data_IF_769085534848
#
_entry.id   IF_769085534848
#
_cell.length_a   1.000
_cell.length_b   1.000
_cell.length_c   1.000
_cell.angle_alpha   90.00
_cell.angle_beta   90.00
_cell.angle_gamma   90.00
#
_symmetry.space_group_name_H-M   'P 1'
#
loop_
_entity.id
_entity.type
_entity.pdbx_description
1 polymer ?
#
# COMPACT_ATOMS: atom_id res chain seq x y z
N UNK A 1 22.11 16.88 16.87
CA UNK A 1 22.35 15.58 17.66
C UNK A 1 21.28 14.22 17.33
N UNK A 2 22.26 12.51 17.30
CA UNK A 2 21.50 12.14 17.48
C UNK A 2 21.58 10.92 18.31
N UNK A 3 20.35 10.30 18.71
CA UNK A 3 20.36 9.27 19.77
C UNK A 3 21.28 8.51 19.38
N UNK A 4 22.10 7.72 20.29
CA UNK A 4 22.62 6.63 20.09
C UNK A 4 21.92 5.06 20.81
N UNK A 5 21.04 4.51 20.04
CA UNK A 5 20.68 3.46 20.30
C UNK A 5 21.05 2.12 20.66
N UNK A 6 22.50 2.63 19.91
CA UNK A 6 23.16 1.15 20.89
C UNK A 6 24.02 1.81 22.33
N UNK A 7 23.75 2.48 23.13
CA UNK A 7 23.68 2.91 24.59
C UNK A 7 22.32 2.56 24.72
N UNK A 8 22.66 1.40 25.96
CA UNK A 8 21.30 0.92 27.06
C UNK A 8 20.67 2.24 27.49
N UNK A 9 21.44 3.08 28.69
CA UNK A 9 20.91 4.30 29.43
C UNK A 9 20.00 5.36 28.13
N UNK A 10 20.41 5.36 27.31
CA UNK A 10 19.81 6.31 26.19
C UNK A 10 18.77 5.60 25.98
N UNK A 11 18.64 4.27 25.55
CA UNK A 11 17.14 3.40 25.18
C UNK A 11 16.27 3.49 26.90
N UNK A 12 16.97 3.35 27.37
CA UNK A 12 15.74 3.90 29.21
C UNK A 12 15.66 5.06 29.35
N UNK A 13 16.33 6.33 28.92
CA UNK A 13 15.78 7.55 28.94
C UNK A 13 14.88 8.29 27.93
N UNK A 14 14.91 7.88 26.59
CA UNK A 14 14.66 7.85 25.30
C UNK A 14 13.09 7.31 25.40
N UNK A 15 12.73 6.13 25.59
CA UNK A 15 11.64 5.06 25.83
C UNK A 15 10.92 5.39 26.91
N UNK A 16 11.55 5.95 28.15
CA UNK A 16 11.03 6.43 29.52
C UNK A 16 9.94 7.71 29.01
N UNK A 17 10.75 8.85 28.43
CA UNK A 17 9.59 9.61 28.07
C UNK A 17 8.42 9.84 26.77
N UNK A 18 8.72 8.17 26.52
CA UNK A 18 7.44 7.68 25.75
C UNK A 18 6.45 6.76 26.26
N UNK A 19 6.69 6.13 27.00
CA UNK A 19 5.85 5.66 27.72
C UNK A 19 4.21 5.90 27.91
N UNK A 20 4.30 7.03 28.32
CA UNK A 20 3.10 7.70 28.50
C UNK A 20 2.04 7.48 27.26
N UNK A 21 2.62 7.65 26.23
CA UNK A 21 1.59 7.46 24.73
C UNK A 21 0.92 6.04 24.59
N UNK A 22 1.70 5.03 24.84
CA UNK A 22 1.39 3.84 24.87
C UNK A 22 0.34 3.73 26.04
N UNK A 23 0.75 3.82 27.10
CA UNK A 23 -0.14 3.98 28.31
C UNK A 23 -1.28 4.55 28.12
N UNK A 24 -1.41 5.67 27.29
CA UNK A 24 -2.96 6.64 26.33
C UNK A 24 -3.65 6.02 25.33
N UNK A 25 -3.00 4.99 24.86
CA UNK A 25 -3.75 3.80 24.12
C UNK A 25 -3.08 4.14 22.31
N UNK A 26 -1.96 4.55 22.68
CA UNK A 26 -1.63 5.02 20.66
C UNK A 26 -0.99 3.37 20.63
N UNK A 27 -1.58 3.04 19.55
CA UNK A 27 -1.40 1.83 18.64
C UNK A 27 0.22 1.55 18.15
N UNK A 28 1.31 2.61 18.15
CA UNK A 28 2.67 2.52 17.08
C UNK A 28 3.15 3.86 16.75
N UNK A 29 4.18 4.07 16.43
CA UNK A 29 4.91 4.90 16.13
C UNK A 29 5.08 5.31 14.35
N UNK A 30 5.42 6.30 13.34
CA UNK A 30 6.48 6.43 12.62
C UNK A 30 7.57 7.01 13.19
N UNK A 31 8.44 6.27 12.74
CA UNK A 31 9.85 6.60 12.89
C UNK A 31 10.52 7.37 11.92
N UNK A 32 10.24 8.39 11.69
CA UNK A 32 11.11 9.53 10.45
C UNK A 32 12.71 9.11 10.19
N UNK A 33 13.17 9.74 9.40
CA UNK A 33 14.31 9.64 9.49
C UNK A 33 15.28 8.32 9.45
N UNK A 34 16.55 8.47 10.25
CA UNK A 34 17.27 7.47 10.47
C UNK A 34 18.43 7.04 9.95
N UNK A 35 18.92 7.89 8.48
CA UNK A 35 19.70 7.97 7.22
C UNK A 35 20.37 9.27 7.82
N UNK A 36 20.78 9.95 9.25
CA UNK A 36 21.46 11.02 8.91
C UNK A 36 23.00 11.01 9.76
N UNK A 37 23.54 9.92 9.59
CA UNK A 37 24.65 9.62 10.29
C UNK A 37 25.71 9.88 8.76
N UNK A 38 25.59 11.38 8.74
CA UNK A 38 26.92 12.19 7.78
C UNK A 38 28.16 12.41 8.09
N UNK A 39 28.70 12.09 9.03
CA UNK A 39 29.66 11.99 9.37
C UNK A 39 30.49 11.19 10.15
N UNK A 40 32.23 10.89 9.57
CA UNK A 40 33.21 9.70 10.24
C UNK A 40 33.29 10.45 11.51
N UNK A 41 33.38 11.22 12.01
CA UNK A 41 33.95 11.72 13.54
C UNK A 41 32.87 11.31 14.55
N UNK A 42 31.60 10.76 14.78
CA UNK A 42 31.19 9.90 15.04
C UNK A 42 31.74 8.88 15.92
N UNK A 43 31.60 8.61 17.24
CA UNK A 43 31.70 7.77 17.89
C UNK A 43 30.21 6.95 18.58
N UNK A 44 29.99 5.63 18.14
CA UNK A 44 29.14 4.94 19.18
C UNK A 44 29.31 4.26 20.11
N UNK A 45 28.14 3.75 21.26
CA UNK A 45 28.96 3.27 22.58
C UNK A 45 29.39 1.68 22.07
N UNK A 46 28.57 1.32 21.06
CA UNK A 46 28.84 -0.31 20.79
C UNK A 46 30.65 0.03 20.35
N UNK A 47 31.33 1.21 19.98
CA UNK A 47 32.48 1.20 19.61
C UNK A 47 32.58 1.79 18.09
N UNK A 48 31.50 1.27 17.35
CA UNK A 48 31.90 1.71 16.29
C UNK A 48 31.43 3.46 15.83
N UNK A 49 32.15 3.41 14.45
CA UNK A 49 32.42 5.17 13.97
C UNK A 49 30.96 5.30 13.00
N UNK A 50 31.03 6.86 12.96
CA UNK A 50 30.45 6.77 11.93
C UNK A 50 30.44 6.36 10.75
N UNK A 51 31.57 6.27 9.85
CA UNK A 51 31.66 5.90 9.17
C UNK A 51 31.19 4.30 8.99
N UNK A 52 31.14 3.12 9.94
CA UNK A 52 30.77 1.89 10.18
C UNK A 52 28.93 2.13 10.26
N UNK A 53 28.45 3.00 10.94
CA UNK A 53 27.22 2.99 11.43
C UNK A 53 26.62 3.81 10.56
N UNK A 54 26.80 4.63 9.35
CA UNK A 54 25.73 5.14 8.37
C UNK A 54 24.75 4.13 7.88
N UNK A 55 25.17 3.31 7.72
CA UNK A 55 24.14 2.42 7.21
C UNK A 55 23.49 1.15 8.08
N UNK A 56 24.37 1.13 9.25
CA UNK A 56 23.62 0.16 10.23
C UNK A 56 23.19 1.02 11.45
N UNK A 57 23.06 2.54 11.35
CA UNK A 57 22.07 3.17 12.34
C UNK A 57 20.46 3.32 12.21
N UNK A 58 20.33 3.19 10.86
CA UNK A 58 18.73 2.76 10.60
C UNK A 58 17.87 1.50 11.24
N UNK A 59 19.00 0.28 11.35
CA UNK A 59 18.63 -0.85 12.14
C UNK A 59 18.32 -0.80 13.26
N UNK A 60 19.85 -0.17 14.11
CA UNK A 60 19.50 0.03 15.31
C UNK A 60 18.17 1.29 16.22
N UNK A 61 17.97 1.93 14.99
CA UNK A 61 16.91 2.97 15.30
C UNK A 61 15.76 2.20 15.34
N UNK A 62 15.02 1.44 14.51
CA UNK A 62 13.99 0.80 14.40
C UNK A 62 13.84 -0.44 15.20
N UNK A 63 15.25 -1.29 15.23
CA UNK A 63 15.37 -2.10 16.50
C UNK A 63 15.08 -1.64 17.93
N UNK A 64 15.20 -0.52 18.12
CA UNK A 64 15.00 -0.10 19.31
C UNK A 64 13.46 0.33 19.79
N UNK A 65 12.78 0.71 18.86
CA UNK A 65 11.92 0.94 18.45
C UNK A 65 10.69 -0.47 19.01
N UNK A 66 11.68 -1.33 17.50
CA UNK A 66 10.75 -2.64 17.98
C UNK A 66 11.01 -3.15 19.46
N UNK A 67 11.55 -3.16 20.17
CA UNK A 67 12.17 -3.71 21.31
C UNK A 67 11.08 -2.79 21.86
N UNK A 68 10.97 -2.06 22.05
CA UNK A 68 10.30 -0.80 22.99
C UNK A 68 8.88 -1.29 23.06
N UNK A 69 8.20 -1.21 21.60
CA UNK A 69 6.72 -1.48 21.15
C UNK A 69 6.29 -2.89 21.33
N UNK A 70 7.03 -3.85 20.95
CA UNK A 70 6.75 -5.21 21.65
C UNK A 70 6.00 -5.64 20.42
N UNK A 71 5.25 -7.04 20.71
CA UNK A 71 4.15 -7.57 19.39
C UNK A 71 3.03 -6.75 19.02
N UNK A 72 2.30 -5.95 19.66
CA UNK A 72 1.20 -5.25 19.46
C UNK A 72 1.29 -4.35 19.33
N UNK A 73 1.87 -3.50 18.84
CA UNK A 73 2.04 -2.30 18.19
C UNK A 73 2.69 -1.94 16.97
N UNK A 74 2.28 -0.81 16.12
CA UNK A 74 2.86 -1.00 14.73
C UNK A 74 4.00 -0.30 14.61
N UNK A 75 5.23 -0.38 14.16
CA UNK A 75 6.16 0.40 13.88
C UNK A 75 6.38 0.37 12.36
N UNK A 76 6.24 1.98 11.79
CA UNK A 76 5.90 2.46 10.32
C UNK A 76 7.36 2.82 9.96
N UNK A 77 8.75 2.86 9.21
CA UNK A 77 9.77 3.52 9.38
C UNK A 77 10.21 4.02 7.69
N UNK A 78 10.78 5.10 7.80
CA UNK A 78 11.24 5.42 6.31
C UNK A 78 12.94 4.77 6.07
N UNK A 79 13.79 4.39 6.72
CA UNK A 79 15.30 4.26 6.91
C UNK A 79 15.09 2.90 6.68
N UNK A 80 16.07 2.44 6.09
CA UNK A 80 16.51 0.44 6.10
C UNK A 80 18.02 0.27 5.50
N UNK A 81 18.32 -0.68 6.38
CA UNK A 81 19.19 -1.23 5.98
C UNK A 81 19.43 -3.41 5.96
N UNK A 82 20.22 -3.90 6.39
CA UNK A 82 20.55 -5.27 6.62
C UNK A 82 19.43 -5.48 8.18
N UNK A 83 18.41 -6.45 7.84
CA UNK A 83 17.78 -6.73 9.15
C UNK A 83 16.65 -6.05 9.17
N UNK A 84 16.04 -5.05 8.16
CA UNK A 84 15.07 -4.39 8.56
C UNK A 84 13.75 -5.02 8.11
N UNK A 85 13.93 -6.12 7.48
CA UNK A 85 12.88 -7.27 7.18
C UNK A 85 11.92 -7.21 8.89
N UNK A 86 12.97 -6.95 10.15
CA UNK A 86 12.10 -7.00 11.20
C UNK A 86 11.22 -6.22 11.39
N UNK A 87 11.05 -4.69 10.83
CA UNK A 87 10.08 -3.64 10.72
C UNK A 87 9.48 -3.86 9.56
N UNK A 88 8.20 -4.36 9.36
CA UNK A 88 7.73 -4.81 8.42
C UNK A 88 7.04 -3.62 7.23
N UNK A 89 6.70 -2.68 8.18
CA UNK A 89 5.53 -1.71 6.98
C UNK A 89 6.89 -0.01 7.03
N UNK A 90 7.13 0.18 5.81
CA UNK A 90 8.01 1.57 5.43
C UNK A 90 7.17 2.38 4.27
N UNK A 91 7.35 3.46 4.04
CA UNK A 91 7.17 4.04 3.03
C UNK A 91 8.50 4.48 2.31
N UNK A 92 8.06 5.16 1.38
CA UNK A 92 9.02 5.75 0.27
C UNK A 92 10.09 7.15 0.75
N UNK A 93 9.49 7.73 2.07
CA UNK A 93 10.16 8.89 2.24
C UNK A 93 9.82 10.08 1.50
N UNK A 94 10.30 11.13 1.28
CA UNK A 94 10.13 12.82 1.13
C UNK A 94 9.93 12.81 -0.54
N UNK A 95 9.82 11.71 -1.07
CA UNK A 95 9.68 12.00 -2.70
C UNK A 95 8.86 13.51 -3.13
N UNK A 96 9.37 13.40 -4.38
CA UNK A 96 8.89 14.91 -5.24
C UNK A 96 7.53 14.40 -5.80
N UNK A 97 6.30 15.60 -6.04
CA UNK A 97 5.20 15.50 -6.48
C UNK A 97 5.37 15.65 -8.32
N UNK A 98 6.10 14.42 -8.83
CA UNK A 98 6.37 14.03 -10.36
C UNK A 98 6.33 13.08 -10.69
N UNK A 99 5.78 12.64 -11.93
CA UNK A 99 5.46 11.61 -12.37
C UNK A 99 6.62 10.40 -12.29
N UNK A 100 8.38 10.98 -12.87
CA UNK A 100 9.29 10.05 -12.56
C UNK A 100 9.34 9.75 -10.61
N UNK A 101 9.36 10.38 -9.86
CA UNK A 101 8.65 9.87 -8.57
C UNK A 101 8.05 8.88 -8.43
N UNK A 102 6.74 9.06 -8.97
CA UNK A 102 5.41 7.90 -8.75
C UNK A 102 5.96 6.94 -9.50
N UNK A 103 6.90 6.88 -10.68
CA UNK A 103 7.94 5.50 -11.18
C UNK A 103 8.78 5.10 -9.80
N UNK A 104 9.54 6.12 -9.55
CA UNK A 104 10.56 5.75 -8.31
C UNK A 104 10.03 5.07 -7.29
N UNK A 105 8.58 5.86 -6.49
CA UNK A 105 8.71 4.66 -5.66
C UNK A 105 7.56 3.52 -5.76
N UNK A 106 7.38 3.27 -7.07
CA UNK A 106 6.64 2.22 -6.99
C UNK A 106 7.42 0.69 -7.38
N UNK A 107 8.56 1.53 -8.05
CA UNK A 107 10.30 0.66 -7.80
C UNK A 107 10.68 0.07 -7.07
N UNK A 108 11.04 1.37 -5.95
CA UNK A 108 11.60 1.16 -4.58
C UNK A 108 10.61 0.32 -3.52
N UNK A 109 9.49 0.29 -3.58
CA UNK A 109 8.26 -0.43 -3.46
C UNK A 109 8.64 -2.01 -4.05
N UNK A 110 8.83 -2.05 -5.11
CA UNK A 110 8.87 -3.85 -5.91
C UNK A 110 10.16 -4.22 -5.28
N UNK A 111 11.52 -3.22 -5.29
CA UNK A 111 12.61 -3.93 -4.28
C UNK A 111 12.40 -4.05 -2.98
N UNK A 112 12.14 -3.32 -2.39
CA UNK A 112 11.72 -3.52 -0.87
C UNK A 112 11.32 -4.72 -0.46
N UNK A 113 10.24 -5.28 -1.24
CA UNK A 113 9.33 -6.34 -1.66
C UNK A 113 10.48 -7.39 -1.32
N UNK A 114 11.09 -7.53 -2.38
CA UNK A 114 12.29 -8.51 -2.90
C UNK A 114 13.33 -8.68 -1.81
N UNK A 115 13.43 -7.37 -0.83
CA UNK A 115 14.03 -7.18 0.04
C UNK A 115 13.55 -7.98 1.82
N UNK A 116 12.40 -8.29 1.65
CA UNK A 116 11.41 -8.83 2.87
C UNK A 116 10.80 -7.72 3.76
N UNK A 117 10.49 -6.43 3.03
CA UNK A 117 9.72 -5.51 3.58
C UNK A 117 7.91 -6.01 2.94
N UNK A 118 7.23 -6.15 4.29
CA UNK A 118 5.91 -7.17 4.24
C UNK A 118 5.15 -5.45 3.76
N UNK A 119 5.15 -4.48 3.68
CA UNK A 119 3.76 -3.66 3.44
C UNK A 119 4.64 -1.91 3.34
N UNK A 120 4.36 -1.95 1.96
CA UNK A 120 4.73 -0.59 1.19
C UNK A 120 3.93 0.50 1.34
N UNK A 121 4.86 1.32 1.79
CA UNK A 121 3.61 2.57 0.92
C UNK A 121 4.15 4.06 0.65
N UNK A 122 3.68 4.87 0.52
CA UNK A 122 4.29 6.09 -0.36
C UNK A 122 3.34 7.22 0.09
N UNK A 123 4.04 8.53 0.01
CA UNK A 123 3.37 10.07 0.49
C UNK A 123 2.09 10.25 -0.55
N UNK A 124 0.97 10.47 -0.88
CA UNK A 124 0.22 10.25 -1.99
C UNK A 124 0.22 11.50 -2.59
N UNK A 125 0.65 11.63 -3.86
CA UNK A 125 1.41 12.40 -4.80
C UNK A 125 2.22 13.42 -4.48
N UNK A 126 3.34 12.50 -3.49
CA UNK A 126 4.49 13.42 -3.59
C UNK A 126 4.40 13.79 -2.52
N UNK A 127 5.47 14.22 -1.35
CA UNK A 127 5.41 14.90 -0.28
C UNK A 127 5.89 16.13 -0.31
N UNK A 128 7.01 16.44 -1.66
CA UNK A 128 7.61 17.51 -1.52
C UNK A 128 7.70 18.27 -2.83
N UNK A 129 8.17 19.32 -3.01
CA UNK A 129 8.51 20.06 -4.09
C UNK A 129 7.27 20.92 -5.01
N UNK A 130 7.45 20.87 -6.36
CA UNK A 130 5.80 21.22 -6.99
C UNK A 130 4.81 20.79 -6.35
N UNK A 131 3.64 21.53 -6.98
CA UNK A 131 2.02 21.09 -6.92
C UNK A 131 1.95 20.65 -7.55
N UNK A 132 1.33 18.90 -7.13
CA UNK A 132 0.81 18.25 -8.15
C UNK A 132 -0.01 18.17 -9.08
N UNK A 133 -0.24 18.03 -10.02
CA UNK A 133 -0.88 18.29 -11.19
C UNK A 133 -2.02 17.43 -10.76
N UNK A 134 -3.20 17.84 -11.14
CA UNK A 134 -4.54 16.48 -10.70
C UNK A 134 -4.46 15.65 -11.51
N UNK A 135 -4.08 15.27 -12.69
CA UNK A 135 -3.63 14.14 -13.62
C UNK A 135 -3.00 12.76 -12.78
N UNK A 136 -1.58 13.50 -12.00
CA UNK A 136 -0.78 12.65 -10.78
C UNK A 136 -1.22 12.89 -9.82
N UNK A 137 -2.14 13.27 -9.49
CA UNK A 137 -2.59 13.03 -7.98
C UNK A 137 -3.84 11.48 -8.45
N UNK A 138 -4.34 11.91 -9.23
CA UNK A 138 -5.19 10.99 -9.64
C UNK A 138 -4.99 9.34 -9.80
N UNK A 139 -3.69 9.54 -10.65
CA UNK A 139 -2.68 8.45 -10.79
C UNK A 139 -2.32 7.94 -9.59
N UNK A 140 -1.40 8.66 -8.86
CA UNK A 140 -1.39 8.74 -7.30
C UNK A 140 -1.83 7.70 -6.50
N UNK A 141 -3.51 8.02 -6.36
CA UNK A 141 -4.31 7.61 -5.88
C UNK A 141 -5.01 6.46 -5.86
N UNK A 142 -5.32 6.14 -7.46
CA UNK A 142 -5.45 4.82 -8.10
C UNK A 142 -4.22 3.60 -7.31
N UNK A 143 -3.11 4.33 -8.00
CA UNK A 143 -1.86 3.46 -7.28
C UNK A 143 -1.65 2.87 -5.53
N UNK A 144 -2.17 4.06 -5.49
CA UNK A 144 -2.23 4.05 -3.33
C UNK A 144 -3.58 3.26 -3.19
N UNK A 145 -4.42 3.18 -3.82
CA UNK A 145 -5.56 2.15 -3.93
C UNK A 145 -5.95 0.91 -3.19
N UNK A 146 -4.38 0.25 -3.90
CA UNK A 146 -3.92 -0.67 -4.57
C UNK A 146 -2.39 -1.50 -3.56
N UNK A 147 -2.11 -0.31 -3.23
CA UNK A 147 -1.33 -0.67 -2.80
C UNK A 147 -1.00 -0.91 -0.62
N UNK A 148 -0.48 -1.82 -0.07
CA UNK A 148 -0.62 -2.19 1.17
C UNK A 148 -0.73 -0.88 2.09
N UNK A 149 -0.32 0.02 2.21
CA UNK A 149 -0.37 1.37 2.79
C UNK A 149 -0.54 2.27 1.83
N UNK A 150 -2.19 3.39 2.12
CA UNK A 150 -2.64 4.35 1.67
C UNK A 150 -2.43 5.63 2.56
N UNK A 151 -1.77 6.50 2.27
CA UNK A 151 -1.70 7.84 3.33
C UNK A 151 -1.29 8.86 2.60
N UNK A 152 -2.17 10.03 3.31
CA UNK A 152 -1.80 11.50 2.96
C UNK A 152 -1.15 11.85 3.60
N UNK A 153 0.24 12.18 3.22
CA UNK A 153 1.72 13.30 3.85
C UNK A 153 1.93 13.97 3.08
N UNK A 154 2.36 15.52 3.75
CA UNK A 154 2.75 16.40 3.00
C UNK A 154 3.65 17.30 3.50
N UNK A 155 4.76 17.90 2.91
CA UNK A 155 5.23 19.18 3.70
C UNK A 155 4.46 20.24 4.60
N UNK A 156 5.01 19.79 5.94
CA UNK A 156 4.33 21.09 6.58
C UNK A 156 4.32 22.26 6.42
N UNK A 157 5.25 23.23 5.71
CA UNK A 157 5.60 24.14 5.55
C UNK A 157 5.29 24.75 4.22
N UNK A 158 5.05 23.72 3.29
CA UNK A 158 4.42 23.77 2.44
C UNK A 158 5.09 24.53 0.49
N UNK A 159 6.00 25.35 1.26
CA UNK A 159 6.24 25.89 -0.32
C UNK A 159 5.49 26.47 -1.00
N UNK A 160 5.04 25.96 -2.45
CA UNK A 160 4.31 26.30 -3.28
C UNK A 160 3.11 26.41 -2.67
N UNK A 161 2.16 26.08 -1.55
CA UNK A 161 1.20 25.64 -1.41
C UNK A 161 0.90 26.47 -0.75
N UNK A 162 1.56 27.43 0.18
CA UNK A 162 1.25 28.39 1.28
C UNK A 162 0.97 29.80 0.33
N UNK A 163 1.66 29.80 -0.44
CA UNK A 163 0.90 30.72 -1.40
C UNK A 163 0.01 30.86 -2.74
N UNK A 164 -0.30 29.86 -2.41
CA UNK A 164 -1.43 29.60 -3.82
C UNK A 164 -2.96 29.10 -3.40
N UNK A 165 -2.92 29.09 -1.61
CA UNK A 165 -4.06 29.06 -1.11
C UNK A 165 -4.89 30.02 -0.52
N UNK A 166 -6.39 29.90 -1.12
CA UNK A 166 -7.18 31.33 -0.63
C UNK A 166 -6.94 31.24 1.26
N UNK A 167 -6.99 32.61 1.47
CA UNK A 167 -6.12 32.98 2.66
C UNK A 167 -5.02 32.58 3.19
N UNK A 168 -3.89 32.30 2.65
CA UNK A 168 -2.44 32.52 2.96
C UNK A 168 -1.79 32.01 3.89
N UNK A 169 -2.32 31.31 5.48
CA UNK A 169 -2.06 31.27 6.17
C UNK A 169 -2.62 29.47 6.73
N UNK A 170 -1.34 28.48 6.43
CA UNK A 170 -1.51 26.86 7.75
C UNK A 170 -2.30 26.36 7.21
N UNK A 171 -2.73 26.14 6.42
CA UNK A 171 -3.01 25.04 5.23
C UNK A 171 -2.36 24.15 4.44
N UNK A 172 -1.20 23.79 4.46
CA UNK A 172 -0.54 23.14 3.38
C UNK A 172 -0.67 22.04 2.93
N UNK A 173 -1.78 21.10 3.50
CA UNK A 173 -2.13 19.94 2.81
C UNK A 173 -2.45 19.51 1.33
N UNK A 174 -2.07 19.05 1.25
CA UNK A 174 -2.05 18.89 -0.39
C UNK A 174 -3.20 17.42 -0.26
N UNK A 175 -4.30 17.85 0.14
CA UNK A 175 -5.65 17.16 0.44
C UNK A 175 -6.63 16.87 -0.82
N UNK A 176 -7.51 16.76 -1.54
CA UNK A 176 -8.36 17.04 -2.37
C UNK A 176 -9.43 18.10 -2.60
N UNK A 177 -9.40 18.24 -1.29
CA UNK A 177 -10.34 20.03 -0.95
C UNK A 177 -9.16 20.84 -1.32
N UNK A 178 -8.16 20.72 -0.63
CA UNK A 178 -7.19 22.05 -1.44
C UNK A 178 -6.41 22.13 -2.55
N UNK A 179 -6.58 20.55 -3.30
CA UNK A 179 -6.33 20.81 -4.85
C UNK A 179 -7.28 21.07 -5.95
N UNK A 180 -8.99 20.82 -4.89
CA UNK A 180 -9.52 20.84 -6.07
C UNK A 180 -9.89 23.05 -5.59
N UNK A 181 -9.81 23.15 -4.99
CA UNK A 181 -9.35 24.86 -4.31
C UNK A 181 -8.55 25.53 -5.42
N UNK A 182 -7.18 25.50 -5.40
CA UNK A 182 -6.51 25.71 -6.14
C UNK A 182 -6.74 25.67 -7.45
N UNK A 183 -7.07 24.47 -8.48
CA UNK A 183 -7.38 24.18 -9.52
C UNK A 183 -8.30 24.40 -9.91
N UNK A 184 -9.50 24.92 -9.32
CA UNK A 184 -10.37 25.06 -9.76
C UNK A 184 -11.51 24.24 -10.40
N UNK A 185 -11.39 23.42 -9.64
CA UNK A 185 -12.43 21.82 -10.05
C UNK A 185 -12.90 20.91 -9.03
N UNK A 186 -13.68 21.57 -8.68
CA UNK A 186 -14.61 21.13 -7.48
C UNK A 186 -14.87 19.36 -8.01
N UNK A 187 -15.50 19.05 -9.11
CA UNK A 187 -15.29 17.52 -9.17
C UNK A 187 -14.64 16.74 -9.12
N UNK A 188 -13.01 16.86 -8.72
CA UNK A 188 -12.03 16.86 -8.19
C UNK A 188 -12.33 15.81 -6.66
N UNK A 189 -13.01 16.72 -5.86
CA UNK A 189 -13.13 15.87 -4.84
C UNK A 189 -13.82 14.61 -5.09
N UNK A 190 -14.95 14.60 -5.82
CA UNK A 190 -15.91 13.35 -5.78
C UNK A 190 -15.10 12.30 -6.59
N UNK A 191 -13.94 12.54 -7.62
CA UNK A 191 -13.59 11.49 -7.84
C UNK A 191 -12.67 10.88 -7.15
N UNK A 192 -12.25 11.64 -6.08
CA UNK A 192 -11.05 11.13 -5.08
C UNK A 192 -11.91 10.41 -4.11
N UNK A 193 -13.07 10.79 -3.89
CA UNK A 193 -14.00 10.64 -2.84
C UNK A 193 -14.17 8.83 -3.05
N UNK A 194 -14.36 8.45 -4.96
CA UNK A 194 -14.43 7.08 -5.32
C UNK A 194 -13.60 6.31 -4.79
N UNK A 195 -12.32 6.57 -4.74
CA UNK A 195 -11.07 5.54 -5.02
C UNK A 195 -11.09 5.69 -3.82
N UNK A 196 -10.90 6.65 -2.20
CA UNK A 196 -11.18 6.61 -1.01
C UNK A 196 -11.74 5.55 -0.40
N UNK A 197 -13.26 5.94 -0.94
CA UNK A 197 -14.47 4.79 -0.44
C UNK A 197 -13.76 3.07 -1.78
N UNK A 198 -13.77 2.77 -2.72
CA UNK A 198 -12.87 1.73 -3.08
C UNK A 198 -11.97 0.66 -2.78
N UNK A 199 -10.91 1.89 -1.38
CA UNK A 199 -10.08 1.45 -0.72
C UNK A 199 -10.34 0.74 0.45
N UNK A 200 -11.95 1.49 0.89
CA UNK A 200 -12.78 0.80 2.21
C UNK A 200 -13.46 -0.12 1.57
N UNK A 201 -13.59 -0.33 0.70
CA UNK A 201 -14.40 -1.17 -0.36
C UNK A 201 -13.79 -2.58 -0.21
N UNK A 202 -12.25 -2.95 -0.37
CA UNK A 202 -11.14 -3.43 -0.44
C UNK A 202 -10.81 -3.95 0.85
N UNK A 203 -11.00 -3.09 2.09
CA UNK A 203 -10.48 -3.60 3.39
C UNK A 203 -10.86 -4.96 3.73
N UNK A 204 -11.89 -6.17 3.64
CA UNK A 204 -11.53 -7.48 3.73
C UNK A 204 -11.01 -8.28 3.09
N UNK A 205 -10.43 -7.79 2.03
CA UNK A 205 -9.07 -8.74 1.26
C UNK A 205 -8.11 -8.13 1.56
N UNK A 206 -7.48 -7.03 2.06
CA UNK A 206 -6.36 -6.36 2.07
C UNK A 206 -6.29 -6.84 3.48
N UNK A 207 -7.07 -6.91 4.81
CA UNK A 207 -7.29 -7.26 6.19
C UNK A 207 -6.33 -8.98 6.25
N UNK A 208 -7.41 -9.62 5.57
CA UNK A 208 -7.22 -11.21 5.39
C UNK A 208 -5.42 -11.53 4.97
N UNK A 209 -5.21 -10.71 3.52
CA UNK A 209 -3.82 -10.68 2.73
C UNK A 209 -3.04 -10.40 4.14
N UNK A 210 -2.95 -9.21 4.65
CA UNK A 210 -2.22 -8.43 5.55
C UNK A 210 -1.94 -9.46 6.43
N UNK A 211 -3.23 -10.29 7.30
CA UNK A 211 -2.91 -11.71 8.39
C UNK A 211 -2.28 -12.01 8.01
N UNK A 212 -2.45 -12.97 6.42
CA UNK A 212 -1.45 -14.06 5.57
C UNK A 212 0.25 -13.63 5.45
N UNK A 213 0.15 -12.63 5.29
CA UNK A 213 1.07 -12.02 4.56
C UNK A 213 2.52 -11.90 6.05
N UNK A 214 1.91 -11.42 6.92
CA UNK A 214 2.27 -11.77 7.96
C UNK A 214 3.34 -12.72 9.03
N UNK A 215 1.79 -13.70 8.75
CA UNK A 215 2.25 -15.28 9.03
C UNK A 215 2.92 -15.63 8.60
N UNK A 216 3.09 -15.77 6.98
CA UNK A 216 4.06 -16.40 6.26
C UNK A 216 5.42 -15.42 5.59
N UNK A 217 5.71 -14.77 6.29
CA UNK A 217 6.65 -13.16 5.83
C UNK A 217 7.06 -13.47 4.73
N UNK A 218 5.77 -13.02 3.77
CA UNK A 218 5.78 -12.94 2.60
C UNK A 218 5.31 -11.42 2.15
N UNK A 219 5.63 -10.86 1.00
CA UNK A 219 5.38 -9.36 1.16
C UNK A 219 3.74 -9.47 0.63
N UNK A 220 3.64 -8.06 0.24
CA UNK A 220 1.86 -7.84 0.55
C UNK A 220 1.80 -6.90 -1.02
N UNK A 221 3.01 -6.63 -1.43
CA UNK A 221 2.69 -6.23 -2.91
C UNK A 221 3.92 -6.51 -3.47
N UNK A 222 3.87 -7.80 -4.90
CA UNK A 222 4.69 -8.35 -5.09
C UNK A 222 4.95 -8.41 -6.74
N UNK A 223 6.15 -7.88 -7.08
CA UNK A 223 6.90 -8.26 -8.84
C UNK A 223 6.42 -9.38 -9.40
N UNK A 224 6.26 -9.41 -10.83
CA UNK A 224 5.64 -10.49 -11.36
C UNK A 224 6.57 -11.66 -11.40
N UNK A 225 8.16 -11.65 -11.01
CA UNK A 225 9.25 -12.18 -11.04
C UNK A 225 9.00 -12.96 -9.78
N UNK A 226 8.81 -12.27 -8.44
CA UNK A 226 8.24 -13.04 -7.76
C UNK A 226 7.91 -14.54 -7.62
N UNK A 227 6.64 -13.72 -8.05
CA UNK A 227 5.22 -15.29 -8.73
C UNK A 227 5.65 -16.33 -9.66
N UNK A 228 6.41 -15.35 -10.98
CA UNK A 228 7.07 -16.30 -12.02
C UNK A 228 8.14 -16.27 -11.97
N UNK A 229 8.96 -16.65 -11.39
CA UNK A 229 10.70 -16.60 -11.92
C UNK A 229 11.05 -17.40 -13.04
N UNK A 230 10.11 -18.33 -13.28
CA UNK A 230 11.05 -19.13 -14.99
C UNK A 230 10.12 -18.30 -16.30
N UNK A 231 9.46 -17.32 -15.82
CA UNK A 231 8.74 -16.59 -16.86
C UNK A 231 9.77 -15.46 -17.00
N UNK A 232 9.73 -15.99 -18.35
CA UNK A 232 11.38 -14.79 -18.90
C UNK A 232 10.15 -13.51 -19.60
N UNK A 233 9.00 -13.07 -19.93
CA UNK A 233 8.16 -11.97 -19.97
C UNK A 233 8.19 -11.52 -18.27
N UNK A 234 7.65 -12.21 -17.20
CA UNK A 234 7.18 -11.65 -16.45
C UNK A 234 9.03 -11.06 -16.02
N UNK A 235 9.71 -11.22 -16.01
CA UNK A 235 11.22 -11.06 -15.42
C UNK A 235 11.54 -9.76 -15.78
N UNK A 236 10.98 -9.36 -16.98
CA UNK A 236 11.35 -8.14 -17.67
C UNK A 236 9.69 -6.95 -17.14
N UNK A 237 9.01 -7.38 -16.60
CA UNK A 237 8.07 -6.47 -16.03
C UNK A 237 8.48 -5.87 -14.84
N UNK A 238 8.17 -4.36 -14.73
CA UNK A 238 9.37 -3.34 -13.89
C UNK A 238 8.11 -2.86 -12.68
N UNK A 239 6.73 -2.83 -13.86
CA UNK A 239 6.32 -1.73 -13.64
C UNK A 239 4.31 -2.30 -13.27
N UNK A 240 4.44 -3.91 -12.87
CA UNK A 240 3.24 -4.67 -12.42
C UNK A 240 3.27 -5.15 -11.47
N UNK A 241 2.46 -5.67 -10.86
CA UNK A 241 2.42 -6.68 -9.03
C UNK A 241 1.46 -7.01 -8.92
N UNK A 242 1.60 -7.96 -8.30
CA UNK A 242 0.33 -8.42 -7.20
C UNK A 242 0.19 -8.03 -6.16
N UNK A 243 -1.01 -7.92 -5.72
CA UNK A 243 -1.63 -7.30 -4.54
C UNK A 243 -1.80 -8.92 -3.75
N UNK A 244 -1.72 -9.35 -2.55
CA UNK A 244 -1.49 -10.39 -2.27
C UNK A 244 -1.68 -11.48 -3.42
N UNK A 245 -2.85 -12.58 -3.55
CA UNK A 245 -2.71 -13.66 -4.28
C UNK A 245 -3.20 -13.41 -6.06
N UNK A 246 -4.43 -12.56 -5.08
CA UNK A 246 -5.60 -12.51 -6.29
C UNK A 246 -6.08 -11.24 -7.07
N UNK A 247 -5.07 -10.19 -7.31
CA UNK A 247 -5.39 -9.33 -7.67
C UNK A 247 -3.86 -8.57 -8.02
N UNK A 248 -3.89 -8.64 -9.91
CA UNK A 248 -2.78 -8.28 -10.44
C UNK A 248 -2.89 -6.25 -10.94
N UNK A 249 -1.76 -5.65 -10.77
CA UNK A 249 -2.32 -4.39 -10.47
C UNK A 249 -0.97 -4.00 -11.67
N UNK A 250 -1.41 -3.18 -12.67
CA UNK A 250 -0.69 -2.38 -13.56
C UNK A 250 -0.91 -0.73 -13.89
N UNK A 251 -0.64 -0.13 -13.47
CA UNK A 251 -0.15 1.26 -12.86
C UNK A 251 -0.58 1.95 -13.70
N UNK A 252 -0.88 3.04 -14.40
CA UNK A 252 -0.54 4.24 -15.49
C UNK A 252 0.00 5.20 -14.67
N UNK A 253 1.42 5.44 -15.57
CA UNK A 253 2.34 6.23 -14.34
C UNK A 253 2.74 7.20 -15.09
N UNK A 254 2.40 7.36 -16.57
CA UNK A 254 2.87 8.39 -17.76
C UNK A 254 1.79 9.59 -17.68
N UNK A 255 2.29 10.86 -17.91
CA UNK A 255 1.32 12.19 -17.76
C UNK A 255 0.25 11.88 -18.82
N UNK A 256 -1.15 12.18 -18.75
CA UNK A 256 -2.13 11.84 -19.36
C UNK A 256 -2.24 10.63 -19.80
N UNK A 257 -1.80 9.82 -19.58
CA UNK A 257 -1.77 8.40 -19.67
C UNK A 257 -3.17 7.55 -19.43
N UNK A 258 -4.10 6.74 -20.50
CA UNK A 258 -5.49 6.38 -20.37
C UNK A 258 -5.47 4.67 -21.07
N UNK A 259 -4.26 4.83 -21.25
CA UNK A 259 -4.26 3.27 -22.20
C UNK A 259 -2.49 2.75 -21.43
N UNK A 260 -2.64 1.28 -21.59
CA UNK A 260 -0.96 0.85 -21.62
C UNK A 260 -1.02 -0.85 -21.75
N UNK A 261 -0.21 -1.33 -22.32
CA UNK A 261 0.81 -2.47 -22.40
C UNK A 261 0.74 -3.18 -21.01
N UNK A 262 -0.25 -4.56 -20.68
CA UNK A 262 0.10 -5.20 -19.55
C UNK A 262 0.31 -6.52 -19.82
N UNK A 263 1.12 -7.04 -19.08
CA UNK A 263 1.92 -8.28 -19.51
C UNK A 263 0.50 -9.10 -18.28
N UNK A 264 -0.32 -10.43 -18.74
CA UNK A 264 -0.88 -10.85 -17.76
C UNK A 264 -0.05 -12.30 -17.93
N UNK A 265 0.24 -12.81 -16.77
CA UNK A 265 1.23 -14.05 -16.67
C UNK A 265 -0.25 -15.61 -16.38
N UNK A 266 0.61 -16.62 -16.67
CA UNK A 266 0.13 -17.65 -16.95
C UNK A 266 -1.49 -18.18 -15.81
N UNK A 267 -2.41 -18.11 -16.81
CA UNK A 267 -3.88 -18.43 -16.10
C UNK A 267 -4.88 -17.82 -16.31
N UNK A 268 -6.12 -16.79 -15.91
CA UNK A 268 -7.17 -16.74 -16.42
C UNK A 268 -7.17 -15.21 -15.91
N UNK A 269 -7.32 -14.11 -16.13
CA UNK A 269 -7.36 -12.98 -15.62
C UNK A 269 -9.30 -11.91 -16.23
N UNK A 270 -9.40 -11.67 -14.85
CA UNK A 270 -10.58 -10.78 -15.29
C UNK A 270 -10.41 -9.26 -15.11
N UNK A 271 -10.89 -8.21 -15.60
CA UNK A 271 -10.76 -6.87 -15.11
C UNK A 271 -11.69 -6.97 -13.87
N UNK A 272 -10.99 -6.21 -13.02
CA UNK A 272 -11.51 -5.91 -11.28
C UNK A 272 -13.07 -5.28 -12.11
N UNK A 273 -13.44 -4.17 -12.37
CA UNK A 273 -14.74 -3.52 -12.77
C UNK A 273 -15.38 -4.43 -13.66
N UNK A 274 -15.00 -5.42 -14.80
CA UNK A 274 -16.46 -5.02 -15.59
C UNK A 274 -16.23 -7.13 -15.79
N UNK A 275 -15.09 -7.88 -15.29
CA UNK A 275 -15.38 -9.09 -15.48
C UNK A 275 -14.97 -9.61 -16.31
N UNK A 276 -13.87 -8.34 -17.93
CA UNK A 276 -13.96 -8.99 -19.29
C UNK A 276 -12.70 -10.21 -18.31
N UNK A 277 -12.85 -11.50 -19.50
CA UNK A 277 -12.03 -12.30 -19.46
C UNK A 277 -10.46 -12.33 -20.23
N UNK A 278 -9.32 -12.65 -20.05
CA UNK A 278 -8.05 -12.82 -20.61
C UNK A 278 -7.26 -14.07 -20.32
N UNK A 279 -6.93 -14.79 -21.44
CA UNK A 279 -6.10 -16.07 -20.69
C UNK A 279 -4.87 -15.43 -20.64
N UNK A 280 -3.72 -15.70 -20.03
CA UNK A 280 -2.58 -15.64 -19.78
C UNK A 280 -1.46 -15.78 -20.71
N UNK A 281 -0.33 -14.97 -20.30
CA UNK A 281 0.93 -15.82 -21.67
C UNK A 281 0.62 -14.90 -22.62
N UNK A 282 0.20 -13.82 -22.11
CA UNK A 282 0.41 -13.15 -23.34
C UNK A 282 0.12 -10.96 -22.75
N UNK A 283 0.81 -10.08 -23.66
CA UNK A 283 0.32 -9.02 -23.34
C UNK A 283 -0.95 -8.20 -24.39
N UNK A 284 -1.25 -7.40 -23.46
CA UNK A 284 -2.75 -7.38 -23.99
C UNK A 284 -2.64 -5.54 -23.59
N UNK A 285 -3.13 -4.87 -24.85
CA UNK A 285 -3.79 -3.87 -24.51
C UNK A 285 -4.34 -2.74 -23.93
N UNK A 286 -4.33 -2.28 -22.70
CA UNK A 286 -5.52 -1.70 -22.31
C UNK A 286 -6.23 -0.34 -23.10
N UNK A 287 -7.55 -0.48 -22.47
CA UNK A 287 -8.68 1.09 -23.14
C UNK A 287 -8.96 1.87 -22.03
N UNK A 288 -9.29 2.60 -22.23
CA UNK A 288 -9.67 3.69 -21.48
C UNK A 288 -10.78 4.11 -20.48
N UNK A 289 -11.83 2.58 -20.97
CA UNK A 289 -12.73 2.32 -20.28
C UNK A 289 -12.70 1.31 -19.28
N UNK A 290 -11.26 0.59 -19.27
CA UNK A 290 -11.12 -0.06 -18.10
C UNK A 290 -10.33 1.38 -16.88
N UNK A 291 -10.58 2.76 -16.89
CA UNK A 291 -10.21 3.32 -15.79
C UNK A 291 -9.11 3.09 -14.95
N UNK A 292 -8.47 1.85 -14.71
CA UNK A 292 -7.35 1.66 -13.89
C UNK A 292 -7.11 0.08 -14.34
N UNK A 293 -6.06 -0.20 -14.75
CA UNK A 293 -6.04 -1.85 -15.14
C UNK A 293 -5.70 -2.46 -13.92
N UNK A 294 -6.40 -3.32 -13.88
CA UNK A 294 -6.90 -4.24 -12.58
C UNK A 294 -7.49 -5.28 -12.89
N UNK A 295 -6.95 -6.26 -12.45
CA UNK A 295 -7.50 -7.78 -12.96
C UNK A 295 -7.05 -9.06 -11.67
N UNK A 296 -8.49 -9.82 -11.78
CA UNK A 296 -8.55 -10.88 -10.77
C UNK A 296 -8.16 -12.13 -11.20
N UNK A 297 -7.48 -12.71 -10.82
CA UNK A 297 -7.12 -13.93 -10.92
C UNK A 297 -8.25 -15.25 -11.09
N UNK A 298 -7.78 -15.38 -11.95
CA UNK A 298 -8.99 -16.88 -12.14
C UNK A 298 -8.39 -18.06 -11.19
N UNK A 299 -9.70 -18.77 -10.60
CA UNK A 299 -9.22 -19.76 -9.49
C UNK A 299 -8.96 -18.93 -7.81
N UNK A 300 -8.86 -17.76 -7.96
CA UNK A 300 -9.16 -16.94 -6.44
C UNK A 300 -10.11 -15.99 -6.48
N UNK A 301 -10.47 -15.53 -5.50
CA UNK A 301 -11.87 -15.00 -5.04
C UNK A 301 -11.54 -13.37 -4.00
N UNK A 302 -11.58 -12.40 -4.10
CA UNK A 302 -12.05 -11.12 -4.12
C UNK A 302 -13.09 -10.76 -2.33
N UNK A 303 -12.78 -10.58 -1.50
CA UNK A 303 -14.34 -10.15 -0.32
C UNK A 303 -14.02 -8.58 -0.39
N UNK A 304 -15.28 -7.97 -0.22
CA UNK A 304 -15.52 -6.74 -0.76
C UNK A 304 -16.52 -6.33 -0.14
N UNK A 305 -16.04 -5.39 0.99
CA UNK A 305 -16.85 -4.36 1.72
C UNK A 305 -18.03 -3.31 1.13
N UNK A 306 -19.34 -4.35 0.35
CA UNK A 306 -19.74 -3.35 -0.05
C UNK A 306 -21.72 -3.94 -0.27
N UNK A 307 -22.60 -3.07 -0.82
CA UNK A 307 -24.09 -4.05 -1.40
C UNK A 307 -23.88 -4.21 -2.97
N UNK A 308 -23.14 -3.95 -3.55
CA UNK A 308 -23.37 -4.59 -4.48
C UNK A 308 -21.76 -4.02 -5.31
N UNK A 309 -21.79 -4.81 -6.82
CA UNK A 309 -20.40 -4.25 -7.72
C UNK A 309 -20.99 -2.62 -8.05
N UNK A 310 -22.60 -2.17 -8.60
CA UNK A 310 -22.53 -0.97 -8.58
C UNK A 310 -22.15 -0.01 -7.30
N UNK A 311 -22.09 -0.60 -6.17
CA UNK A 311 -21.91 0.24 -5.26
C UNK A 311 -20.67 0.64 -4.55
N UNK A 312 -19.11 -0.01 -5.22
CA UNK A 312 -18.22 0.41 -5.30
C UNK A 312 -17.70 1.52 -5.45
N UNK A 313 -17.35 2.10 -4.32
CA UNK A 313 -16.75 3.46 -4.52
C UNK A 313 -17.73 4.54 -3.33
N UNK A 314 -18.49 3.60 -3.18
CA UNK A 314 -19.97 4.74 -2.05
C UNK A 314 -19.31 4.39 -0.40
N UNK A 315 -19.74 4.79 0.33
CA UNK A 315 -19.99 5.14 1.50
C UNK A 315 -20.15 3.23 2.13
N UNK A 316 -19.22 2.78 2.81
CA UNK A 316 -19.64 1.61 3.40
C UNK A 316 -20.00 1.55 4.64
N UNK A 317 -21.20 1.02 5.54
CA UNK A 317 -21.27 1.51 7.11
C UNK A 317 -20.16 0.97 7.69
N UNK A 318 -20.29 1.81 8.74
CA UNK A 318 -19.37 2.01 9.70
C UNK A 318 -19.49 0.39 10.61
N UNK A 319 -21.13 0.03 10.83
CA UNK A 319 -20.98 -1.77 10.68
C UNK A 319 -20.45 -2.85 10.16
N UNK A 320 -19.22 -3.06 10.64
CA UNK A 320 -18.02 -4.14 9.88
C UNK A 320 -19.05 -5.31 9.63
N UNK A 321 -20.21 -5.80 10.34
CA UNK A 321 -21.08 -6.72 9.99
C UNK A 321 -22.13 -6.66 8.33
N UNK A 322 -21.80 -5.81 8.06
CA UNK A 322 -22.49 -5.03 6.47
C UNK A 322 -22.12 -6.11 5.27
N UNK A 323 -22.99 -6.18 4.37
CA UNK A 323 -22.75 -7.39 3.33
C UNK A 323 -21.60 -7.41 2.63
N UNK A 324 -20.89 -8.46 2.70
CA UNK A 324 -20.04 -8.66 2.10
C UNK A 324 -20.04 -9.29 0.66
N UNK A 325 -19.32 -8.83 -0.92
CA UNK A 325 -19.61 -9.13 -1.77
C UNK A 325 -18.32 -10.07 -1.87
N UNK A 326 -18.39 -11.48 -2.29
CA UNK A 326 -17.33 -12.50 -2.61
C UNK A 326 -17.27 -12.00 -4.39
N UNK A 327 -16.29 -11.57 -4.95
CA UNK A 327 -15.85 -11.23 -6.47
C UNK A 327 -14.81 -13.09 -6.54
N UNK A 328 -15.91 -14.08 -7.25
CA UNK A 328 -15.36 -15.42 -7.51
C UNK A 328 -14.96 -14.85 -8.95
N UNK A 329 -13.69 -15.52 -9.49
CA UNK A 329 -12.95 -15.36 -10.47
C UNK A 329 -12.98 -16.84 -11.22
N UNK A 330 -13.29 -17.27 -12.36
CA UNK A 330 -13.39 -18.38 -13.00
C UNK A 330 -13.69 -19.53 -12.53
N UNK A 331 -13.94 -20.68 -13.74
CA UNK A 331 -14.80 -21.44 -13.57
C UNK A 331 -14.52 -23.03 -12.34
N UNK A 332 -13.41 -22.35 -12.01
CA UNK A 332 -13.17 -23.08 -9.70
C UNK A 332 -11.90 -22.70 -9.43
N UNK A 333 -12.33 -23.29 -8.27
CA UNK A 333 -11.14 -22.35 -7.04
C UNK A 333 -11.47 -22.71 -5.81
N UNK A 334 -10.75 -21.55 -4.27
CA UNK A 334 -10.87 -21.83 -3.44
C UNK A 334 -9.89 -20.55 -3.06
N UNK A 335 -10.31 -20.17 -1.90
CA UNK A 335 -10.22 -19.01 -1.20
C UNK A 335 -10.31 -19.17 0.30
N UNK A 336 -9.51 -18.90 1.50
CA UNK A 336 -9.65 -18.73 2.70
C UNK A 336 -9.44 -17.36 3.28
N UNK A 337 -9.95 -16.88 4.00
CA UNK A 337 -9.59 -15.35 4.44
C UNK A 337 -9.82 -15.51 5.66
N UNK A 338 -8.47 -15.38 6.44
CA UNK A 338 -8.08 -15.01 7.82
C UNK A 338 -8.00 -14.32 8.29
N UNK A 339 -8.71 -13.40 9.33
CA UNK A 339 -8.19 -12.65 10.28
C UNK A 339 -8.02 -13.13 11.96
N UNK A 340 -7.46 -11.85 12.60
CA UNK A 340 -7.80 -12.24 14.25
C UNK A 340 -9.04 -12.49 14.77
N UNK A 341 -9.93 -11.95 14.12
CA UNK A 341 -11.81 -12.69 14.55
C UNK A 341 -12.26 -13.90 13.66
N UNK A 342 -12.25 -13.51 12.44
CA UNK A 342 -12.55 -14.27 11.13
C UNK A 342 -11.87 -15.35 10.34
N UNK A 343 -13.01 -16.29 10.39
CA UNK A 343 -12.09 -17.27 9.38
C UNK A 343 -14.00 -17.16 8.26
N UNK A 344 -13.34 -17.43 6.68
CA UNK A 344 -14.43 -17.18 5.81
C UNK A 344 -13.76 -18.19 4.70
N UNK A 345 -13.97 -19.20 4.30
CA UNK A 345 -13.78 -19.96 3.18
C UNK A 345 -14.86 -19.76 2.35
N UNK A 346 -14.56 -20.05 0.81
CA UNK A 346 -15.04 -20.03 -0.04
C UNK A 346 -14.54 -20.86 -1.11
N UNK A 347 -15.11 -21.73 -1.86
CA UNK A 347 -14.89 -23.05 -2.79
C UNK A 347 -16.38 -22.82 -3.78
N UNK A 348 -15.64 -23.25 -4.69
CA UNK A 348 -16.56 -23.40 -6.28
C UNK A 348 -16.28 -24.11 -7.28
N UNK A 349 -16.93 -24.22 -8.12
CA UNK A 349 -16.81 -25.21 -9.13
C UNK A 349 -17.86 -24.70 -10.06
N UNK A 350 -17.86 -24.53 -11.33
CA UNK A 350 -18.57 -23.71 -12.50
C UNK A 350 -19.42 -22.81 -11.35
N UNK A 351 -20.91 -22.86 -11.87
CA UNK A 351 -21.78 -21.69 -10.75
C UNK A 351 -22.12 -22.30 -9.37
N UNK A 352 -21.81 -22.89 -8.92
CA UNK A 352 -21.82 -23.25 -7.82
C UNK A 352 -20.91 -23.13 -7.12
N UNK A 353 -21.21 -22.47 -5.55
CA UNK A 353 -20.13 -21.33 -4.65
C UNK A 353 -20.48 -21.57 -3.26
N UNK A 354 -19.71 -22.44 -2.73
CA UNK A 354 -19.86 -22.76 -0.95
C UNK A 354 -19.71 -21.62 -0.27
N UNK A 355 -19.76 -21.06 0.52
CA UNK A 355 -19.26 -20.60 1.58
C UNK A 355 -19.11 -20.51 2.72
N UNK A 356 -18.11 -20.94 3.75
CA UNK A 356 -18.35 -21.51 5.10
C UNK A 356 -17.30 -20.31 6.07
N UNK A 357 -17.76 -20.51 7.17
CA UNK A 357 -16.90 -19.75 8.67
C UNK A 357 -17.88 -18.67 9.02
N UNK A 358 -17.18 -17.14 9.63
CA UNK A 358 -17.66 -16.06 9.83
C UNK A 358 -18.29 -15.33 9.25
N UNK A 359 -19.41 -15.24 9.12
CA UNK A 359 -20.47 -14.08 7.93
C UNK A 359 -20.63 -14.46 7.26
N UNK A 360 -21.12 -15.95 6.87
CA UNK A 360 -21.09 -16.85 5.47
C UNK A 360 -22.65 -16.19 5.06
N UNK A 361 -23.45 -16.19 6.01
CA UNK A 361 -24.80 -16.26 5.92
C UNK A 361 -25.11 -14.57 5.15
N UNK A 362 -24.13 -14.02 5.58
CA UNK A 362 -24.12 -12.26 4.89
C UNK A 362 -23.65 -11.94 3.63
N UNK A 363 -22.76 -12.95 3.06
CA UNK A 363 -22.08 -12.68 1.71
C UNK A 363 -22.87 -13.30 0.47
N UNK A 364 -23.12 -12.43 0.09
CA UNK A 364 -23.34 -12.14 -1.58
C UNK A 364 -22.22 -12.60 -2.71
N UNK A 365 -22.32 -13.35 -3.33
CA UNK A 365 -21.37 -13.68 -4.68
C UNK A 365 -21.60 -13.38 -6.08
N UNK A 366 -20.57 -12.36 -6.41
CA UNK A 366 -20.43 -12.05 -8.01
C UNK A 366 -19.05 -12.88 -8.87
N UNK A 367 -19.96 -14.04 -9.91
CA UNK A 367 -19.37 -14.77 -10.46
C UNK A 367 -19.20 -14.09 -11.89
N UNK A 368 -17.66 -13.71 -12.08
CA UNK A 368 -16.77 -13.82 -13.16
C UNK A 368 -16.77 -15.34 -13.70
N UNK A 369 -17.41 -15.04 -15.06
CA UNK A 369 -16.99 -16.76 -15.90
C UNK A 369 -16.43 -16.06 -17.08
#
# INVERSE_FOLDING_TARGET
MIPDFTNPETCITWFGKRQYLLDMGVDGFKTDGGEFVCTDAVSFYDGSTGKESRNYYPQQYTKAYTQFLGNNHVLFSRAGYMGQHTTPCHWGGDQQSTNDELRHVLSAGLSAALSGILFWGFDLAGFAGPLPTLDLYRRATMLACFTPIMQWHSEPDGGQFKELMPGGEGNNERSPWNMAAVYNSPEFVTEMRFWHWLRMNLQPYLMATAFRCAAEKVPMMRPLVYEWPRDKAARQVENEFLLGDAILVAPLLEENQTAREVYLPEGEWYTFFMGKCYHGCQTISTTADMKFPVFIRGGYAVPLHADSMDSLGNPVSQNLNSKLILLVAGAAGKSTFTTNKSVLTCEWKNEKVRVEGTGAETVQIHHFC
#
